data_IF_867724744097
#
_entry.id   IF_867724744097
#
_cell.length_a   1.000
_cell.length_b   1.000
_cell.length_c   1.000
_cell.angle_alpha   90.00
_cell.angle_beta   90.00
_cell.angle_gamma   90.00
#
_symmetry.space_group_name_H-M   'P 1'
#
loop_
_entity.id
_entity.type
_entity.pdbx_description
1 polymer ?
#
# COMPACT_ATOMS: atom_id res chain seq x y z
N UNK A 1 -4.72 11.09 24.15
CA UNK A 1 -4.50 11.52 23.54
C UNK A 1 -4.52 11.68 23.01
N UNK A 2 -4.17 11.97 22.69
CA UNK A 2 -4.16 12.11 22.03
C UNK A 2 -4.29 11.91 21.18
N UNK A 3 -3.59 12.21 20.93
CA UNK A 3 -3.79 12.12 20.28
C UNK A 3 -2.96 12.11 19.36
N UNK A 4 -2.94 11.88 19.82
CA UNK A 4 -2.94 12.09 18.36
C UNK A 4 -2.64 12.89 17.91
N UNK A 5 -2.76 13.21 17.64
CA UNK A 5 -2.66 14.09 16.51
C UNK A 5 -2.09 13.93 15.32
N UNK A 6 -0.99 13.10 15.33
CA UNK A 6 0.07 12.78 14.07
C UNK A 6 0.03 11.60 14.22
N UNK A 7 -0.96 10.52 14.32
CA UNK A 7 -1.02 9.13 13.68
C UNK A 7 -0.77 9.15 12.37
N UNK A 8 0.12 8.18 12.11
CA UNK A 8 0.82 8.06 11.10
C UNK A 8 0.20 6.66 11.05
N UNK A 9 -0.74 6.07 10.23
CA UNK A 9 -0.90 4.90 9.30
C UNK A 9 -0.25 4.11 8.20
N UNK A 10 0.13 3.03 8.42
CA UNK A 10 0.98 2.64 7.27
C UNK A 10 0.62 0.68 6.37
N UNK A 11 0.21 0.90 5.61
CA UNK A 11 -0.24 -0.08 5.15
C UNK A 11 0.69 -0.70 4.18
N UNK A 12 0.61 -2.04 4.65
CA UNK A 12 1.42 -2.39 3.09
C UNK A 12 0.76 -3.87 2.54
N UNK A 13 0.93 -4.17 1.76
CA UNK A 13 0.34 -6.09 0.76
C UNK A 13 1.25 -5.99 -0.63
N UNK A 14 1.10 -6.92 -0.88
CA UNK A 14 1.64 -7.53 -2.02
C UNK A 14 0.92 -8.19 -2.85
N UNK A 15 1.24 -8.14 -4.16
CA UNK A 15 0.28 -8.83 -5.06
C UNK A 15 1.11 -9.01 -6.45
N UNK A 16 0.73 -10.17 -7.64
CA UNK A 16 1.40 -10.52 -8.42
C UNK A 16 1.06 -9.01 -9.53
N UNK A 17 2.13 -8.71 -10.52
CA UNK A 17 1.90 -7.60 -11.61
C UNK A 17 0.99 -7.98 -12.65
N UNK A 18 0.86 -9.15 -12.52
CA UNK A 18 -0.38 -9.64 -13.65
C UNK A 18 -2.01 -9.43 -13.31
N UNK A 19 -1.66 -9.21 -11.55
CA UNK A 19 -3.51 -9.06 -11.43
C UNK A 19 -3.57 -7.82 -11.88
N UNK A 20 -4.23 -7.65 -12.65
CA UNK A 20 -4.37 -5.91 -13.33
C UNK A 20 -5.76 -5.59 -12.15
N UNK A 21 -6.46 -6.29 -12.04
CA UNK A 21 -7.35 -6.62 -10.96
C UNK A 21 -7.36 -5.59 -9.56
N UNK A 22 -6.54 -6.22 -9.12
CA UNK A 22 -5.62 -6.03 -7.88
C UNK A 22 -5.43 -4.62 -8.07
N UNK A 23 -4.21 -4.53 -8.86
CA UNK A 23 -3.46 -3.07 -9.25
C UNK A 23 -4.17 -1.88 -9.20
N UNK A 24 -5.48 -2.31 -10.21
CA UNK A 24 -6.50 -1.37 -10.28
C UNK A 24 -6.82 -0.56 -9.02
N UNK A 25 -7.19 -1.64 -8.74
CA UNK A 25 -7.83 -1.36 -6.74
C UNK A 25 -7.24 -0.32 -5.98
N UNK A 26 -5.57 -1.12 -5.68
CA UNK A 26 -5.03 -0.82 -4.60
C UNK A 26 -4.45 0.67 -5.27
N UNK A 27 -4.58 1.05 -6.65
CA UNK A 27 -3.62 2.41 -7.01
C UNK A 27 -5.13 3.38 -6.69
N UNK A 28 -6.54 2.91 -6.94
CA UNK A 28 -7.19 3.74 -6.26
C UNK A 28 -7.43 4.14 -5.13
N UNK A 29 -7.01 3.27 -4.45
CA UNK A 29 -7.43 3.69 -2.76
C UNK A 29 -6.14 4.16 -2.29
N UNK A 30 -4.85 4.45 -3.24
CA UNK A 30 -3.44 4.87 -3.06
C UNK A 30 -2.46 4.76 -3.02
N UNK A 31 -2.69 3.09 -2.70
CA UNK A 31 -1.11 2.40 -3.06
C UNK A 31 -0.32 2.74 -3.74
N UNK A 32 0.89 2.51 -3.51
CA UNK A 32 1.79 3.19 -4.10
C UNK A 32 3.30 1.92 -4.45
N UNK A 33 2.88 1.54 -5.90
CA UNK A 33 4.20 0.10 -5.87
C UNK A 33 5.33 0.79 -5.00
N UNK A 34 6.09 0.35 -4.54
CA UNK A 34 7.20 0.36 -3.82
C UNK A 34 8.73 -0.49 -4.49
N UNK A 35 8.52 -0.84 -6.13
CA UNK A 35 9.54 -1.69 -6.26
C UNK A 35 10.17 -2.60 -4.98
N UNK A 36 9.67 -3.32 -4.84
CA UNK A 36 10.02 -4.32 -3.85
C UNK A 36 8.68 -5.73 -4.08
N UNK A 37 10.18 -6.69 -3.90
CA UNK A 37 9.35 -7.67 -4.25
C UNK A 37 9.18 -8.89 -3.05
N UNK A 38 8.51 -9.62 -3.19
CA UNK A 38 8.33 -10.91 -2.05
C UNK A 38 7.78 -12.12 -3.04
N UNK A 39 8.71 -13.10 -3.22
CA UNK A 39 8.96 -13.61 -4.34
C UNK A 39 8.48 -13.33 -5.44
N UNK A 40 6.95 -13.49 -6.28
CA UNK A 40 7.02 -12.96 -7.64
C UNK A 40 5.69 -11.85 -7.05
N UNK A 41 5.72 -11.61 -5.76
CA UNK A 41 4.54 -10.04 -5.48
C UNK A 41 5.11 -8.93 -5.33
N UNK A 42 4.92 -8.22 -6.26
CA UNK A 42 5.32 -6.65 -5.42
C UNK A 42 4.58 -6.26 -4.53
N UNK A 43 5.30 -5.18 -3.73
CA UNK A 43 4.62 -5.02 -2.46
C UNK A 43 4.23 -3.21 -2.87
N UNK A 44 3.19 -3.04 -2.39
CA UNK A 44 2.50 -1.67 -2.34
C UNK A 44 2.37 -0.99 -1.20
N UNK A 45 2.73 0.10 -0.68
CA UNK A 45 2.38 0.99 0.45
C UNK A 45 1.64 2.14 0.44
N UNK A 46 0.64 2.33 1.38
CA UNK A 46 -0.23 3.53 1.22
C UNK A 46 0.20 4.11 3.01
N UNK A 47 0.44 5.26 2.76
CA UNK A 47 0.35 5.82 4.03
C UNK A 47 -0.64 6.83 4.53
N UNK A 48 -0.93 6.84 5.52
CA UNK A 48 -2.11 8.03 5.78
C UNK A 48 -1.15 8.42 7.06
N UNK A 49 -1.88 9.90 6.98
CA UNK A 49 -1.80 11.09 7.81
C UNK A 49 -2.73 12.02 8.58
N UNK A 50 -2.77 11.58 9.85
CA UNK A 50 -4.05 12.23 10.38
C UNK A 50 -3.75 13.19 11.05
#
# INVERSE_FOLDING_TARGET
MLKGKHGHRNFALSYQPANLVAKHLYNKLGFIEMNEWEDDEIVARLSLTE
#
